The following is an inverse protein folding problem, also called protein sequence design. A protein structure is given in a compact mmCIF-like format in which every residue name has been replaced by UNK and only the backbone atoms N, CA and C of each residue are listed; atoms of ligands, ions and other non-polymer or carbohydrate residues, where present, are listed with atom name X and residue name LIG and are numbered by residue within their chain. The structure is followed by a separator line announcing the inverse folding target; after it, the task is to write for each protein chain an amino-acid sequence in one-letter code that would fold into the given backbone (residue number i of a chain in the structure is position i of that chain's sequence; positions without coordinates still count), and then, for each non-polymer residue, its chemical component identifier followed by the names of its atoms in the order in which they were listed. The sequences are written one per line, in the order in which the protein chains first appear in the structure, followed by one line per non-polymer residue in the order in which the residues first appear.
data_IF_682070431747
#
_entry.id   IF_682070431747
#
_cell.length_a   1.000
_cell.length_b   1.000
_cell.length_c   1.000
_cell.angle_alpha   90.00
_cell.angle_beta   90.00
_cell.angle_gamma   90.00
#
_symmetry.space_group_name_H-M   'P 1'
#
loop_
_entity.id
_entity.type
_entity.pdbx_description
1 polymer ?
#
# COMPACT_ATOMS: atom_id res chain seq x y z
N UNK A 1 -13.67 -29.93 17.86
CA UNK A 1 -12.36 -29.63 17.57
C UNK A 1 -11.70 -29.64 18.82
N UNK A 2 -10.58 -29.95 18.84
CA UNK A 2 -9.83 -29.99 20.09
C UNK A 2 -9.82 -28.62 20.28
N UNK A 3 -9.58 -27.67 21.81
CA UNK A 3 -9.29 -26.11 22.00
C UNK A 3 -7.64 -26.15 22.25
N UNK A 4 -7.47 -24.84 20.74
CA UNK A 4 -5.66 -25.06 20.72
C UNK A 4 -5.21 -23.92 21.50
N UNK A 5 -4.81 -24.47 22.54
CA UNK A 5 -4.25 -23.48 23.72
C UNK A 5 -3.50 -22.46 22.97
N UNK A 6 -3.58 -21.60 22.92
CA UNK A 6 -3.03 -20.22 22.30
C UNK A 6 -2.34 -19.56 23.22
N UNK A 7 -2.86 -19.53 24.62
CA UNK A 7 -2.24 -18.44 25.95
C UNK A 7 -0.98 -18.39 25.84
N UNK A 8 -0.41 -19.17 25.55
CA UNK A 8 1.70 -19.07 25.41
C UNK A 8 2.37 -19.16 24.70
N UNK A 9 3.66 -18.26 24.33
CA UNK A 9 4.12 -17.97 23.35
C UNK A 9 4.85 -19.35 22.87
N UNK A 10 5.45 -20.25 23.33
CA UNK A 10 5.94 -21.53 23.33
C UNK A 10 4.53 -22.39 22.35
N UNK A 11 3.25 -22.61 23.17
CA UNK A 11 2.41 -23.24 21.99
C UNK A 11 2.34 -22.52 20.89
N UNK A 12 2.27 -20.95 20.77
CA UNK A 12 1.55 -20.56 19.44
C UNK A 12 2.77 -20.55 18.72
N UNK A 13 4.18 -20.93 18.96
CA UNK A 13 5.31 -21.14 17.77
C UNK A 13 5.14 -22.64 17.48
N UNK A 14 4.50 -23.58 18.55
CA UNK A 14 4.23 -24.64 18.31
C UNK A 14 3.43 -24.87 17.05
N UNK A 15 2.00 -24.25 17.36
CA UNK A 15 0.92 -24.54 16.69
C UNK A 15 1.63 -23.65 15.15
N UNK A 16 2.16 -22.96 15.19
CA UNK A 16 2.55 -22.12 13.66
C UNK A 16 3.46 -23.68 13.24
N UNK A 17 4.34 -24.54 13.57
CA UNK A 17 5.24 -25.24 13.02
C UNK A 17 4.33 -26.20 12.57
N UNK A 18 2.76 -26.12 13.28
CA UNK A 18 2.06 -27.60 12.86
C UNK A 18 1.24 -27.53 12.16
N UNK A 19 0.73 -25.93 11.30
CA UNK A 19 0.15 -25.64 10.71
C UNK A 19 0.60 -26.09 9.25
N UNK A 20 0.36 -26.87 8.28
CA UNK A 20 1.12 -27.48 7.24
C UNK A 20 0.76 -25.73 6.62
N UNK A 21 2.52 -25.36 6.46
CA UNK A 21 2.45 -24.38 5.22
C UNK A 21 2.10 -25.15 3.86
N UNK A 22 1.34 -24.52 2.98
CA UNK A 22 0.98 -24.45 1.49
C UNK A 22 1.88 -25.58 0.82
N UNK A 23 1.45 -26.63 0.38
CA UNK A 23 2.40 -27.20 0.56
C UNK A 23 3.22 -27.25 -0.82
N UNK A 24 4.97 -27.82 -0.78
CA UNK A 24 5.92 -27.66 -1.94
C UNK A 24 5.88 -28.46 -3.28
N UNK A 25 4.06 -28.46 -3.31
CA UNK A 25 3.86 -29.26 -4.49
C UNK A 25 2.27 -28.92 -5.00
N UNK A 26 1.67 -27.47 -4.00
CA UNK A 26 0.15 -26.89 -4.43
C UNK A 26 0.28 -26.82 -5.82
N UNK A 27 -0.09 -26.98 -6.56
CA UNK A 27 -0.19 -26.35 -8.02
C UNK A 27 -1.26 -25.20 -7.95
N UNK A 28 -0.69 -23.80 -8.59
CA UNK A 28 -1.01 -22.72 -8.50
C UNK A 28 -1.15 -22.34 -9.64
N UNK A 29 -2.42 -21.00 -10.26
CA UNK A 29 -2.53 -20.94 -11.51
C UNK A 29 -1.63 -19.25 -11.35
N UNK A 30 -0.71 -19.41 -12.87
CA UNK A 30 -0.14 -18.10 -12.87
C UNK A 30 -0.57 -16.35 -12.58
N UNK A 31 -1.79 -16.81 -12.83
CA UNK A 31 -2.82 -15.58 -12.28
C UNK A 31 -3.81 -15.41 -11.90
N UNK A 32 -3.80 -14.75 -10.48
CA UNK A 32 -5.60 -14.63 -9.92
C UNK A 32 -6.53 -14.00 -10.41
N UNK A 33 -7.08 -14.29 -11.26
CA UNK A 33 -8.08 -13.63 -12.11
C UNK A 33 -9.33 -14.71 -12.69
N UNK A 34 -10.62 -13.87 -13.43
CA UNK A 34 -11.11 -14.08 -14.38
C UNK A 34 -11.39 -13.36 -15.75
N UNK A 35 -11.71 -13.96 -16.94
CA UNK A 35 -12.20 -13.12 -17.81
C UNK A 35 -11.23 -11.90 -18.54
N UNK A 36 -10.41 -12.50 -18.71
CA UNK A 36 -9.05 -11.41 -19.19
C UNK A 36 -8.42 -11.80 -20.42
N UNK A 37 -8.05 -10.84 -21.05
CA UNK A 37 -7.36 -11.00 -22.77
C UNK A 37 -5.96 -9.92 -22.17
N UNK A 38 -5.19 -10.08 -22.54
CA UNK A 38 -3.94 -9.57 -22.77
C UNK A 38 -3.78 -8.38 -21.84
N UNK A 39 -3.11 -9.23 -20.61
CA UNK A 39 -3.21 -8.64 -19.10
C UNK A 39 -2.28 -9.13 -18.57
N UNK A 40 -1.70 -7.70 -17.79
CA UNK A 40 -0.06 -8.51 -16.65
C UNK A 40 -0.48 -7.64 -15.19
N UNK A 41 -0.42 -8.51 -14.34
CA UNK A 41 -1.24 -8.34 -12.93
C UNK A 41 -0.98 -9.94 -12.42
N UNK A 42 -1.90 -9.41 -10.93
CA UNK A 42 -2.39 -10.24 -10.42
C UNK A 42 -3.98 -9.94 -10.02
N UNK A 43 -5.00 -10.89 -9.55
CA UNK A 43 -6.10 -10.51 -8.98
C UNK A 43 -7.17 -9.39 -9.64
N UNK A 44 -7.19 -9.78 -11.39
CA UNK A 44 -7.40 -9.08 -12.43
C UNK A 44 -8.68 -9.34 -12.52
N UNK A 45 -10.13 -8.70 -13.24
CA UNK A 45 -10.95 -9.15 -13.73
C UNK A 45 -11.82 -8.66 -14.89
N UNK A 46 -12.50 -8.72 -15.68
CA UNK A 46 -13.17 -8.57 -16.93
C UNK A 46 -11.83 -7.52 -17.50
N UNK A 47 -10.62 -7.59 -17.46
CA UNK A 47 -9.74 -6.70 -18.42
C UNK A 47 -9.33 -7.10 -19.40
N UNK A 48 -8.67 -6.22 -20.39
CA UNK A 48 -8.09 -5.55 -21.75
C UNK A 48 -7.27 -4.53 -22.04
N UNK A 49 -5.97 -4.84 -22.20
CA UNK A 49 -5.02 -4.13 -22.50
C UNK A 49 -4.03 -3.16 -21.34
N UNK A 50 -4.74 -3.39 -19.97
CA UNK A 50 -3.96 -2.73 -18.42
C UNK A 50 -2.81 -2.98 -18.45
N UNK A 51 -2.35 -2.52 -17.76
CA UNK A 51 -1.08 -2.68 -17.10
C UNK A 51 -0.86 -1.90 -15.57
N UNK A 52 -0.04 -2.21 -14.64
CA UNK A 52 0.33 -3.55 -14.38
C UNK A 52 -0.72 -4.22 -12.98
N UNK A 53 -1.69 -3.05 -12.38
CA UNK A 53 -2.72 -3.22 -11.97
C UNK A 53 -2.61 -4.42 -10.87
N UNK A 54 -2.67 -3.80 -9.74
CA UNK A 54 -3.35 -4.80 -8.70
C UNK A 54 -3.92 -3.73 -7.51
N UNK A 55 -5.11 -3.86 -6.61
CA UNK A 55 -5.69 -4.96 -6.48
C UNK A 55 -7.20 -4.28 -7.15
N UNK A 56 -7.96 -4.36 -8.12
CA UNK A 56 -8.52 -3.75 -9.53
C UNK A 56 -9.43 -4.26 -10.26
N UNK A 57 -11.06 -3.45 -10.36
CA UNK A 57 -11.75 -3.88 -11.10
C UNK A 57 -12.24 -2.59 -12.42
N UNK A 58 -12.94 -3.25 -13.31
CA UNK A 58 -13.49 -2.70 -14.31
C UNK A 58 -12.95 -1.54 -15.59
N UNK A 59 -11.71 -1.39 -15.79
CA UNK A 59 -11.54 -0.13 -16.56
C UNK A 59 -10.06 -0.29 -17.38
N UNK A 60 -10.03 0.01 -18.70
CA UNK A 60 -8.71 -0.15 -19.34
C UNK A 60 -8.87 1.73 -19.75
N UNK A 61 -7.76 2.14 -20.80
CA UNK A 61 -6.65 1.62 -20.95
C UNK A 61 -4.84 1.48 -20.12
N UNK A 62 -5.22 2.39 -19.48
CA UNK A 62 -5.11 2.46 -17.64
C UNK A 62 -3.54 1.91 -17.55
N UNK A 63 -2.62 3.22 -16.54
CA UNK A 63 -1.15 2.65 -16.51
C UNK A 63 -1.01 3.53 -15.06
N UNK A 64 -0.33 2.99 -13.91
CA UNK A 64 -0.21 1.53 -13.37
C UNK A 64 -0.82 1.53 -12.09
N UNK A 65 -1.99 2.12 -12.04
CA UNK A 65 -2.49 2.10 -10.75
C UNK A 65 -2.49 1.21 -9.25
N UNK A 66 -2.61 1.30 -8.26
CA UNK A 66 -3.12 0.66 -6.96
C UNK A 66 -3.48 1.44 -5.59
N UNK A 67 -4.64 1.03 -5.26
CA UNK A 67 -5.85 0.11 -5.52
C UNK A 67 -7.10 1.14 -5.39
N UNK A 68 -7.73 -0.10 -6.99
CA UNK A 68 -8.32 0.36 -7.91
C UNK A 68 -9.77 -0.13 -7.93
N UNK A 69 -11.10 0.73 -7.82
CA UNK A 69 -12.26 0.27 -8.49
C UNK A 69 -12.86 1.46 -9.39
N UNK A 70 -12.92 1.14 -10.54
CA UNK A 70 -12.65 1.84 -11.67
C UNK A 70 -11.07 2.01 -11.84
N UNK A 71 -10.92 3.05 -13.30
CA UNK A 71 -11.24 4.44 -14.10
C UNK A 71 -10.23 4.24 -15.52
N UNK A 72 -10.93 4.71 -16.49
CA UNK A 72 -10.41 5.21 -17.60
C UNK A 72 -10.78 6.57 -18.22
N UNK A 73 -9.34 7.13 -18.26
CA UNK A 73 -8.12 6.36 -18.58
C UNK A 73 -7.30 6.51 -17.43
N UNK A 74 -7.00 5.91 -16.83
CA UNK A 74 -5.57 6.38 -16.00
C UNK A 74 -4.67 6.47 -15.98
N UNK A 75 -4.21 7.62 -15.64
CA UNK A 75 -2.32 7.88 -15.50
C UNK A 75 -2.21 8.61 -14.40
N UNK A 76 -1.53 7.72 -13.23
CA UNK A 76 -1.23 7.76 -12.36
C UNK A 76 -2.49 8.01 -11.02
N UNK A 77 -3.01 6.35 -10.39
CA UNK A 77 -3.78 6.65 -9.17
C UNK A 77 -3.44 5.66 -7.86
N UNK A 78 -4.01 5.89 -7.07
CA UNK A 78 -3.75 5.22 -5.74
C UNK A 78 -4.22 4.89 -4.76
N UNK A 79 -4.16 3.99 -3.16
CA UNK A 79 -5.16 3.58 -2.60
C UNK A 79 -6.38 4.81 -1.70
N UNK A 80 -7.46 4.67 -1.89
CA UNK A 80 -8.75 3.82 -2.33
C UNK A 80 -9.66 4.05 -2.57
N UNK A 81 -9.97 3.30 -3.59
CA UNK A 81 -11.30 4.14 -5.06
C UNK A 81 -12.37 3.66 -5.51
N UNK A 82 -13.46 4.45 -5.85
CA UNK A 82 -14.97 4.10 -6.85
C UNK A 82 -14.92 4.96 -7.69
N UNK A 83 -15.77 5.35 -8.97
CA UNK A 83 -16.47 5.87 -9.59
C UNK A 83 -15.36 7.36 -10.78
N UNK A 84 -14.51 6.80 -11.19
CA UNK A 84 -13.79 7.85 -11.54
C UNK A 84 -13.31 7.85 -13.17
N UNK A 85 -13.50 8.70 -13.72
CA UNK A 85 -12.84 8.69 -15.16
C UNK A 85 -12.77 10.29 -15.23
N UNK A 86 -11.79 10.75 -16.20
CA UNK A 86 -10.40 10.76 -16.76
C UNK A 86 -8.93 11.03 -15.66
N UNK A 87 -7.82 10.79 -16.24
CA UNK A 87 -7.11 11.04 -15.06
C UNK A 87 -5.65 11.05 -15.62
N UNK A 88 -4.85 12.24 -14.47
CA UNK A 88 -3.77 13.09 -14.46
C UNK A 88 -3.12 13.62 -13.30
N UNK A 89 -2.77 11.98 -12.38
CA UNK A 89 -3.36 12.48 -10.92
C UNK A 89 -2.76 11.90 -9.91
N UNK A 90 -3.01 12.25 -8.73
CA UNK A 90 -3.55 11.38 -7.25
C UNK A 90 -2.52 10.28 -6.55
N UNK A 91 -1.78 11.06 -5.86
CA UNK A 91 -1.81 10.27 -4.82
C UNK A 91 -3.30 10.37 -3.97
N UNK A 92 -4.31 9.80 -4.17
CA UNK A 92 -5.33 9.22 -3.66
C UNK A 92 -6.99 10.07 -3.55
N UNK A 93 -7.79 9.35 -4.27
CA UNK A 93 -9.56 9.50 -4.50
C UNK A 93 -10.17 8.74 -4.41
N UNK A 94 -10.71 8.92 -2.95
CA UNK A 94 -11.91 7.69 -2.66
C UNK A 94 -15.09 7.97 -2.54
N UNK A 95 -15.78 9.09 -2.86
CA UNK A 95 -17.04 8.34 -3.97
C UNK A 95 -16.92 9.39 -4.94
N UNK A 96 -17.19 9.26 -6.19
CA UNK A 96 -17.60 9.86 -7.72
C UNK A 96 -16.30 10.76 -7.99
N UNK A 97 -16.01 10.79 -9.22
CA UNK A 97 -15.08 11.87 -9.62
C UNK A 97 -14.92 11.66 -11.18
N UNK A 98 -14.96 13.31 -11.69
CA UNK A 98 -14.64 13.77 -13.05
C UNK A 98 -14.30 15.40 -12.92
N UNK A 99 -12.71 15.68 -13.88
CA UNK A 99 -11.69 15.05 -13.97
C UNK A 99 -10.70 15.49 -13.77
N UNK A 100 -9.74 15.56 -13.39
CA UNK A 100 -8.79 15.63 -12.56
C UNK A 100 -7.63 15.51 -12.61
N UNK A 101 -6.35 16.58 -12.29
CA UNK A 101 -5.34 17.32 -12.72
C UNK A 101 -4.21 17.98 -11.68
N UNK A 102 -2.95 17.64 -10.91
CA UNK A 102 -2.93 16.46 -10.41
C UNK A 102 -3.35 16.69 -9.40
N UNK A 103 -3.16 16.13 -7.73
CA UNK A 103 -4.13 15.80 -6.83
C UNK A 103 -3.64 15.03 -5.59
N UNK A 104 -4.04 15.37 -4.39
CA UNK A 104 -3.37 14.69 -3.32
C UNK A 104 -3.60 15.54 -1.81
N UNK A 105 -5.71 15.27 -1.78
CA UNK A 105 -6.00 13.82 -1.51
C UNK A 105 -7.76 14.57 -1.54
N UNK A 106 -8.48 13.31 -2.08
CA UNK A 106 -10.02 13.02 -1.82
C UNK A 106 -10.96 13.91 -0.65
N UNK A 107 -12.18 13.74 -0.43
CA UNK A 107 -13.82 13.37 -1.27
C UNK A 107 -14.48 14.29 -1.06
N UNK A 108 -16.13 14.00 -1.66
CA UNK A 108 -16.20 13.04 -2.79
C UNK A 108 -17.34 13.71 -3.69
N UNK A 109 -17.51 13.26 -4.61
CA UNK A 109 -18.27 14.05 -5.72
C UNK A 109 -17.42 14.57 -6.36
N UNK A 110 -16.54 14.49 -6.71
CA UNK A 110 -16.06 16.19 -7.39
C UNK A 110 -15.47 16.12 -9.16
N UNK A 111 -15.69 17.14 -9.16
CA UNK A 111 -15.24 18.17 -10.39
C UNK A 111 -13.69 19.50 -9.99
N UNK A 112 -13.24 19.67 -11.22
CA UNK A 112 -12.20 20.83 -11.41
C UNK A 112 -11.70 20.84 -10.21
N UNK A 113 -10.69 20.54 -9.56
CA UNK A 113 -9.74 20.68 -8.68
C UNK A 113 -8.37 20.32 -9.13
N UNK A 114 -7.01 21.03 -8.91
CA UNK A 114 -5.39 21.20 -8.95
C UNK A 114 -5.08 21.95 -8.60
N UNK A 115 -4.03 21.08 -8.20
CA UNK A 115 -2.41 20.91 -7.03
C UNK A 115 -3.23 20.92 -5.33
N UNK A 116 -4.29 20.65 -5.33
CA UNK A 116 -5.38 20.83 -3.97
C UNK A 116 -5.54 19.46 -3.12
N UNK A 117 -5.63 19.62 -1.54
CA UNK A 117 -5.36 18.57 -0.68
C UNK A 117 -6.77 18.99 0.07
N UNK A 118 -7.43 18.11 0.70
CA UNK A 118 -8.14 18.11 1.76
C UNK A 118 -9.66 18.54 1.68
N UNK A 119 -9.89 19.11 -0.08
CA UNK A 119 -11.20 20.15 -0.67
C UNK A 119 -12.55 19.05 -0.30
N UNK A 120 -13.04 18.57 0.89
CA UNK A 120 -13.96 17.95 1.03
C UNK A 120 -15.36 19.17 -0.04
N UNK A 121 -16.42 18.28 -0.87
CA UNK A 121 -17.63 19.14 -1.39
C UNK A 121 -17.14 20.52 -2.14
N UNK A 122 -16.03 20.54 -2.33
CA UNK A 122 -15.09 21.92 -3.21
C UNK A 122 -15.00 21.73 -4.76
N UNK A 123 -14.92 22.55 -5.47
CA UNK A 123 -15.18 22.67 -6.78
C UNK A 123 -14.10 23.97 -7.14
N UNK A 124 -13.81 23.77 -7.99
CA UNK A 124 -13.45 25.38 -9.11
C UNK A 124 -11.91 25.75 -7.70
N UNK A 125 -10.90 25.24 -7.84
CA UNK A 125 -10.01 25.28 -6.95
C UNK A 125 -8.83 25.13 -7.30
N UNK A 126 -7.66 26.19 -7.32
CA UNK A 126 -6.32 26.00 -7.89
C UNK A 126 -5.70 26.34 -6.14
N UNK A 127 -4.68 24.91 -6.04
CA UNK A 127 -3.29 25.02 -4.66
C UNK A 127 -4.16 25.55 -3.68
N UNK A 128 -5.03 24.87 -3.08
CA UNK A 128 -6.05 25.03 -1.99
C UNK A 128 -5.63 23.94 -0.94
N UNK A 129 -5.82 23.88 -0.08
CA UNK A 129 -5.90 23.51 1.05
C UNK A 129 -6.62 23.26 2.25
N UNK A 130 -7.61 22.06 2.46
CA UNK A 130 -8.61 21.84 4.01
C UNK A 130 -9.78 22.66 3.45
N UNK A 131 -10.02 22.96 2.46
CA UNK A 131 -11.71 23.49 2.40
C UNK A 131 -12.83 23.01 2.70
N UNK A 132 -13.43 23.33 2.54
CA UNK A 132 -14.66 22.59 2.53
C UNK A 132 -15.89 23.13 1.85
N UNK A 133 -17.00 22.71 0.90
CA UNK A 133 -17.77 23.28 0.14
C UNK A 133 -17.41 24.77 -0.31
N UNK A 134 -16.82 24.82 -0.61
CA UNK A 134 -15.60 26.24 -1.66
C UNK A 134 -15.75 26.16 -2.91
N UNK A 135 -15.83 27.34 -3.59
CA UNK A 135 -16.02 27.71 -4.59
C UNK A 135 -14.88 29.13 -5.05
N UNK A 136 -14.35 28.85 -6.49
CA UNK A 136 -13.78 29.81 -7.15
C UNK A 136 -12.60 30.06 -5.74
N UNK A 137 -11.41 29.22 -5.73
CA UNK A 137 -10.70 29.82 -4.73
C UNK A 137 -9.10 29.54 -5.34
N UNK A 138 -8.41 30.37 -5.22
CA UNK A 138 -6.73 30.32 -5.13
C UNK A 138 -5.98 30.13 -3.79
N UNK A 139 -5.00 29.57 -3.51
CA UNK A 139 -4.14 29.68 -2.38
C UNK A 139 -4.99 29.80 -1.19
N UNK A 140 -6.16 29.38 -0.70
CA UNK A 140 -6.95 29.04 0.33
C UNK A 140 -7.72 30.77 0.31
N UNK A 141 -7.81 31.55 -0.64
CA UNK A 141 -8.55 32.68 -0.86
C UNK A 141 -9.47 32.84 -1.67
N UNK A 142 -11.07 32.83 -1.26
CA UNK A 142 -12.15 33.10 -2.56
C UNK A 142 -12.10 34.26 -3.29
N UNK A 143 -12.35 34.19 -4.30
CA UNK A 143 -12.47 35.17 -5.61
C UNK A 143 -13.75 35.43 -6.13
N UNK A 144 -14.67 36.30 -6.66
CA UNK A 144 -15.17 36.44 -8.06
C UNK A 144 -15.08 35.29 -8.85
N UNK A 145 -16.38 34.73 -9.39
CA UNK A 145 -15.91 33.85 -10.76
C UNK A 145 -14.90 34.70 -11.83
N UNK A 146 -15.13 35.84 -12.02
CA UNK A 146 -14.49 36.68 -13.26
C UNK A 146 -13.32 37.13 -12.54
N UNK A 147 -12.82 36.80 -11.51
CA UNK A 147 -11.20 37.15 -11.24
C UNK A 147 -11.09 35.81 -11.04
N UNK A 148 -11.12 34.53 -10.32
CA UNK A 148 -10.47 33.78 -10.78
C UNK A 148 -10.92 32.66 -12.32
N UNK A 149 -10.74 33.51 -13.13
CA UNK A 149 -10.97 32.79 -14.44
C UNK A 149 -10.11 33.56 -14.97
N UNK A 150 -10.08 35.18 -14.74
CA UNK A 150 -8.55 35.72 -15.25
C UNK A 150 -7.37 35.69 -14.42
N UNK A 151 -7.33 34.88 -12.86
CA UNK A 151 -6.49 34.79 -12.24
C UNK A 151 -5.44 33.62 -12.54
N UNK A 152 -6.41 32.47 -12.55
CA UNK A 152 -5.92 30.92 -13.02
C UNK A 152 -4.81 31.03 -14.38
N UNK A 153 -5.74 31.45 -15.70
CA UNK A 153 -4.50 31.38 -16.74
C UNK A 153 -3.01 31.74 -16.40
N UNK A 154 -3.23 32.71 -16.03
CA UNK A 154 -1.40 33.63 -15.62
C UNK A 154 -0.63 33.00 -14.19
N UNK A 155 -1.14 32.04 -13.29
CA UNK A 155 -0.38 31.04 -12.56
C UNK A 155 -0.37 29.75 -13.65
N UNK A 156 -1.23 29.54 -14.63
CA UNK A 156 -0.87 28.40 -15.62
C UNK A 156 0.63 28.68 -16.72
N UNK A 157 -0.08 29.98 -17.11
CA UNK A 157 1.16 30.74 -18.16
C UNK A 157 2.78 30.56 -17.22
N UNK A 158 2.60 31.07 -15.82
CA UNK A 158 4.36 30.80 -15.23
C UNK A 158 4.38 29.56 -14.68
N UNK A 159 3.82 28.51 -14.25
CA UNK A 159 4.18 27.51 -14.29
C UNK A 159 4.55 26.76 -15.40
N UNK A 160 4.08 26.97 -16.82
CA UNK A 160 4.21 26.67 -17.93
C UNK A 160 6.05 27.02 -18.56
N UNK A 161 6.82 28.11 -17.93
CA UNK A 161 7.93 29.21 -18.04
C UNK A 161 8.49 28.30 -17.23
N UNK A 162 8.20 28.18 -15.67
CA UNK A 162 9.26 27.48 -14.76
C UNK A 162 9.58 26.38 -15.03
N UNK A 163 8.25 24.96 -16.11
CA UNK A 163 8.46 24.07 -15.95
C UNK A 163 7.40 23.19 -14.59
N UNK A 164 6.79 23.43 -14.02
CA UNK A 164 6.18 23.18 -13.26
C UNK A 164 4.81 22.96 -13.83
N UNK A 165 4.37 22.91 -14.51
CA UNK A 165 3.28 23.16 -15.41
C UNK A 165 3.06 21.41 -15.94
N UNK A 166 1.88 20.27 -15.43
CA UNK A 166 2.14 18.65 -15.54
C UNK A 166 3.03 18.03 -15.14
N UNK A 167 3.86 18.64 -13.78
CA UNK A 167 4.21 17.79 -12.77
C UNK A 167 3.60 17.68 -11.67
N UNK A 168 3.93 16.22 -10.77
CA UNK A 168 3.07 15.99 -9.40
C UNK A 168 3.47 16.76 -8.12
N UNK A 169 3.66 16.83 -7.57
CA UNK A 169 4.19 16.96 -6.65
C UNK A 169 5.56 17.16 -6.20
N UNK A 170 6.75 17.66 -6.14
CA UNK A 170 7.92 16.91 -6.03
C UNK A 170 8.76 16.60 -5.30
N UNK A 171 9.03 15.48 -4.78
CA UNK A 171 9.83 14.50 -3.72
C UNK A 171 10.09 15.74 -2.56
N UNK A 172 11.47 16.72 -3.05
CA UNK A 172 11.73 17.77 -2.05
C UNK A 172 10.63 18.04 -1.29
N UNK A 173 9.35 18.31 -1.57
CA UNK A 173 8.00 18.93 -0.43
C UNK A 173 7.76 17.95 0.71
N UNK A 174 8.02 16.34 0.42
CA UNK A 174 7.54 14.95 1.17
C UNK A 174 7.74 15.74 2.88
N UNK A 175 7.01 15.49 3.56
CA UNK A 175 7.18 15.79 4.94
C UNK A 175 8.24 14.06 5.53
N UNK A 176 7.87 13.25 4.86
CA UNK A 176 8.45 12.25 5.11
C UNK A 176 9.73 11.47 3.89
N UNK A 177 10.44 10.45 4.97
CA UNK A 177 11.77 10.31 3.80
C UNK A 177 11.47 8.85 2.87
N UNK A 178 12.27 8.14 1.91
CA UNK A 178 11.85 7.04 1.33
C UNK A 178 11.70 6.13 1.82
N UNK A 179 12.09 5.72 3.27
CA UNK A 179 12.61 4.75 3.66
C UNK A 179 11.88 4.30 4.76
N UNK A 180 10.56 5.23 5.45
CA UNK A 180 9.08 5.43 6.02
C UNK A 180 8.18 5.59 5.51
N UNK A 181 8.53 5.57 3.85
CA UNK A 181 6.94 5.53 3.21
C UNK A 181 6.72 3.99 2.84
N UNK A 182 5.21 3.59 2.58
CA UNK A 182 4.62 2.72 1.63
C UNK A 182 5.59 2.09 0.46
N UNK A 183 6.30 3.15 -0.47
CA UNK A 183 6.97 2.88 -1.28
C UNK A 183 8.23 1.98 -0.97
N UNK A 184 8.93 2.40 0.22
CA UNK A 184 10.17 0.96 0.89
C UNK A 184 9.52 -0.33 0.96
N UNK A 185 8.19 0.01 0.93
CA UNK A 185 7.09 -1.73 1.30
C UNK A 185 7.21 -2.67 -0.21
N UNK A 186 6.77 -1.85 -0.90
CA UNK A 186 6.66 -2.42 -2.59
C UNK A 186 7.87 -2.45 -3.39
N UNK A 187 8.98 -1.60 -3.39
CA UNK A 187 9.79 -0.74 -3.87
C UNK A 187 11.31 -0.82 -3.24
N UNK A 188 11.67 -1.93 -2.37
CA UNK A 188 13.01 -1.70 -1.23
C UNK A 188 14.21 -1.35 -1.96
N UNK A 189 14.77 -0.05 -1.95
CA UNK A 189 15.57 0.30 -2.19
C UNK A 189 16.95 0.39 -0.84
N UNK A 190 18.29 0.74 -1.40
CA UNK A 190 19.34 0.98 -0.48
C UNK A 190 19.50 2.21 -0.29
N UNK A 191 20.18 2.77 0.85
CA UNK A 191 20.32 4.26 1.33
C UNK A 191 21.25 4.89 0.60
N UNK A 192 22.08 4.05 -0.76
CA UNK A 192 22.72 4.84 -1.69
C UNK A 192 21.71 4.97 -2.82
N UNK A 193 21.12 4.29 -2.83
CA UNK A 193 19.75 3.95 -4.53
C UNK A 193 19.11 5.52 -4.21
N UNK A 194 18.40 5.45 -2.95
CA UNK A 194 17.75 6.36 -2.31
C UNK A 194 18.32 7.73 -2.32
N UNK A 195 19.74 7.85 -2.01
CA UNK A 195 20.61 9.16 -2.27
C UNK A 195 20.94 9.72 -3.69
N UNK A 196 21.16 8.78 -4.29
CA UNK A 196 21.18 8.79 -5.67
C UNK A 196 19.93 9.53 -6.60
N UNK A 197 18.87 8.77 -6.00
CA UNK A 197 17.66 9.64 -6.56
C UNK A 197 17.52 10.58 -6.33
N UNK A 198 18.11 11.61 -5.63
CA UNK A 198 17.80 12.89 -5.09
C UNK A 198 16.65 12.50 -3.78
N UNK A 199 16.44 11.15 -2.93
CA UNK A 199 15.09 10.91 -2.29
C UNK A 199 15.90 11.62 -0.75
N UNK A 200 14.89 11.86 0.15
CA UNK A 200 15.18 11.83 1.09
C UNK A 200 15.43 10.72 2.34
N UNK A 201 16.53 10.39 2.82
CA UNK A 201 16.47 9.15 3.67
C UNK A 201 16.62 9.39 5.20
N UNK A 202 16.07 8.31 6.09
CA UNK A 202 15.84 8.80 7.24
C UNK A 202 16.47 8.03 8.22
N UNK A 203 17.94 7.83 9.08
CA UNK A 203 18.70 7.10 9.83
C UNK A 203 17.83 7.03 10.59
N UNK A 204 18.04 5.37 10.88
CA UNK A 204 17.14 4.58 12.08
C UNK A 204 18.15 5.04 13.37
N UNK A 205 17.36 5.35 14.42
CA UNK A 205 17.66 5.80 15.55
C UNK A 205 18.26 4.52 16.05
N UNK A 206 20.03 3.79 16.83
CA UNK A 206 20.37 3.24 17.19
C UNK A 206 19.32 2.63 18.28
N UNK A 207 19.01 1.68 18.76
CA UNK A 207 18.55 0.58 19.91
C UNK A 207 20.12 0.14 21.04
N UNK A 208 20.83 0.08 20.15
CA UNK A 208 22.25 0.58 20.70
C UNK A 208 22.59 1.01 22.45
N UNK A 209 21.98 2.50 21.84
CA UNK A 209 22.02 3.56 23.20
C UNK A 209 21.07 3.63 24.24
N UNK A 210 20.72 2.75 24.06
CA UNK A 210 19.19 1.88 25.35
C UNK A 210 19.68 1.25 26.21
N UNK A 211 20.00 1.81 27.56
CA UNK A 211 21.14 1.48 28.87
C UNK A 211 19.70 0.66 29.75
N UNK A 212 18.65 1.00 29.20
CA UNK A 212 17.34 0.40 30.02
C UNK A 212 16.92 -0.98 30.87
N UNK A 213 16.92 -1.30 31.53
CA UNK A 213 16.92 -2.95 31.76
C UNK A 213 15.80 -3.64 30.83
N UNK A 214 16.44 -5.24 30.70
CA UNK A 214 16.14 -6.15 29.31
C UNK A 214 14.60 -6.89 30.35
N UNK A 215 13.41 -6.53 29.94
CA UNK A 215 12.20 -6.99 30.50
C UNK A 215 12.24 -8.39 29.78
N UNK A 216 11.77 -9.46 30.61
CA UNK A 216 11.59 -10.81 30.52
C UNK A 216 10.24 -10.87 29.99
N UNK A 217 9.19 -11.51 29.40
CA UNK A 217 8.38 -11.61 28.71
C UNK A 217 7.78 -12.77 29.01
N UNK A 218 6.82 -13.23 30.45
CA UNK A 218 6.12 -13.75 30.82
C UNK A 218 5.65 -15.05 29.67
N UNK A 219 5.64 -16.27 29.92
CA UNK A 219 5.33 -17.18 28.33
C UNK A 219 3.92 -17.39 27.81
N UNK A 220 2.86 -17.47 29.25
CA UNK A 220 1.20 -17.30 28.94
C UNK A 220 0.76 -15.71 29.10
N UNK A 221 0.10 -15.59 28.71
CA UNK A 221 -1.02 -13.91 28.56
C UNK A 221 -1.55 -13.57 30.10
N UNK A 222 -1.93 -14.44 30.95
CA UNK A 222 -2.33 -14.65 32.34
C UNK A 222 -1.44 -14.33 32.87
N UNK A 223 -0.26 -14.68 33.08
CA UNK A 223 0.60 -13.95 33.72
C UNK A 223 1.43 -12.69 33.25
N UNK A 224 0.83 -12.29 32.95
CA UNK A 224 0.99 -10.28 32.14
C UNK A 224 0.65 -9.61 32.49
N UNK A 225 0.78 -8.92 33.84
CA UNK A 225 0.54 -8.06 34.61
C UNK A 225 0.79 -6.72 33.80
N UNK A 226 0.17 -5.34 34.43
CA UNK A 226 -0.33 -4.60 33.62
C UNK A 226 0.87 -3.30 33.12
N UNK A 227 1.90 -3.63 34.16
CA UNK A 227 2.76 -2.84 34.29
C UNK A 227 3.73 -3.12 33.27
N UNK A 228 3.59 -3.77 31.96
CA UNK A 228 4.02 -4.63 30.87
C UNK A 228 3.74 -3.31 29.87
N UNK A 229 2.55 -2.31 30.41
CA UNK A 229 2.63 -1.00 29.11
C UNK A 229 3.69 -0.25 29.86
N UNK A 230 4.20 -0.31 30.62
CA UNK A 230 5.01 1.24 31.44
C UNK A 230 6.57 0.92 30.46
N UNK A 231 6.84 -0.94 30.44
CA UNK A 231 7.96 -1.42 30.24
C UNK A 231 8.56 -1.03 29.06
N UNK A 232 9.55 -0.92 28.20
CA UNK A 232 10.12 -0.76 26.83
C UNK A 232 10.82 -2.18 26.86
N UNK A 233 10.11 -2.48 25.27
CA UNK A 233 10.29 -4.28 25.07
C UNK A 233 11.21 -4.11 24.08
N UNK A 234 12.03 -4.96 23.43
CA UNK A 234 13.03 -5.35 22.25
C UNK A 234 12.87 -6.41 21.54
N UNK A 235 12.60 -6.05 20.39
CA UNK A 235 12.17 -7.09 19.09
C UNK A 235 13.09 -8.09 19.34
N UNK A 236 12.39 -9.59 19.08
CA UNK A 236 13.73 -11.08 18.88
C UNK A 236 14.07 -10.42 17.23
N UNK A 237 14.29 -9.77 16.74
CA UNK A 237 14.56 -9.92 15.22
C UNK A 237 15.74 -8.10 15.14
N UNK A 238 14.55 -8.15 14.95
CA UNK A 238 15.54 -6.42 14.44
C UNK A 238 16.28 -5.74 15.46
N UNK A 239 15.70 -6.13 16.90
CA UNK A 239 16.35 -5.19 18.00
C UNK A 239 15.81 -3.89 18.17
N UNK A 240 15.11 -3.09 17.43
CA UNK A 240 13.88 -2.30 17.84
C UNK A 240 13.09 -2.31 18.96
N UNK A 241 12.91 -0.61 19.64
CA UNK A 241 12.15 -0.78 20.80
C UNK A 241 11.12 -0.57 20.82
N UNK A 242 10.16 -0.64 21.36
CA UNK A 242 8.71 -0.81 21.10
C UNK A 242 7.83 -0.62 22.86
N UNK A 243 6.81 -0.66 22.97
CA UNK A 243 5.77 -0.50 23.95
C UNK A 243 4.46 -1.28 23.31
N UNK A 244 3.51 -1.76 24.60
CA UNK A 244 1.98 -2.58 24.00
C UNK A 244 1.29 -1.47 25.20
N UNK A 245 0.08 -1.11 24.21
CA UNK A 245 -0.71 -0.32 24.75
C UNK A 245 -1.64 -0.80 25.78
N UNK A 246 -2.29 -0.36 26.58
CA UNK A 246 -3.14 -1.03 28.01
C UNK A 246 -4.22 -1.57 27.06
N UNK A 247 -5.14 -1.27 25.85
CA UNK A 247 -5.97 -1.89 24.53
C UNK A 247 -5.45 -2.94 24.01
N UNK A 248 -4.18 -2.70 23.77
CA UNK A 248 -3.19 -4.37 22.95
C UNK A 248 -3.43 -5.00 24.19
N UNK A 249 -3.23 -4.85 25.54
CA UNK A 249 -2.94 -5.82 26.45
C UNK A 249 -4.28 -6.45 26.92
N UNK A 250 -5.33 -5.71 26.73
CA UNK A 250 -6.69 -6.01 27.08
C UNK A 250 -7.24 -7.08 25.89
N UNK A 251 -7.13 -6.79 24.64
CA UNK A 251 -7.20 -7.98 23.51
C UNK A 251 -6.43 -8.85 23.41
N UNK A 252 -4.78 -8.75 23.57
CA UNK A 252 -4.00 -10.29 24.21
C UNK A 252 -5.12 -10.88 25.26
N UNK A 253 -5.23 -10.69 26.45
CA UNK A 253 -6.13 -11.20 27.19
C UNK A 253 -7.65 -12.04 26.86
N UNK A 254 -8.32 -10.72 26.07
CA UNK A 254 -9.48 -11.16 25.51
C UNK A 254 -9.56 -12.56 24.77
N UNK A 255 -8.35 -12.40 24.06
CA UNK A 255 -8.19 -13.36 22.83
C UNK A 255 -7.51 -14.64 23.25
N UNK A 256 -7.08 -14.84 24.47
CA UNK A 256 -6.01 -15.88 25.07
C UNK A 256 -5.40 -16.24 24.08
N UNK A 257 -3.96 -14.94 23.97
CA UNK A 257 -3.09 -15.01 22.88
C UNK A 257 -1.73 -14.62 23.92
N UNK A 258 -0.20 -14.53 23.76
CA UNK A 258 0.44 -14.04 24.20
C UNK A 258 0.90 -12.71 23.44
N UNK A 259 1.07 -11.79 24.21
CA UNK A 259 1.60 -10.40 23.71
C UNK A 259 3.13 -10.99 22.77
N UNK A 260 3.20 -9.91 21.49
CA UNK A 260 4.55 -10.25 20.93
C UNK A 260 5.52 -9.83 21.10
N UNK A 261 6.76 -10.94 20.99
CA UNK A 261 7.79 -10.94 21.11
C UNK A 261 8.62 -10.07 20.09
N UNK A 262 7.94 -9.38 19.22
CA UNK A 262 8.32 -8.79 17.98
C UNK A 262 7.71 -7.43 17.60
N UNK A 263 8.17 -6.56 16.96
CA UNK A 263 8.21 -4.74 17.03
C UNK A 263 6.47 -4.93 16.38
N UNK A 264 6.08 -3.97 16.16
CA UNK A 264 4.67 -3.86 15.00
C UNK A 264 5.43 -3.57 13.78
N UNK A 265 6.48 -3.41 13.49
CA UNK A 265 7.16 -2.96 11.90
C UNK A 265 7.61 -4.34 11.77
N UNK A 266 8.13 -5.77 12.25
CA UNK A 266 8.37 -6.99 12.26
C UNK A 266 7.25 -7.21 12.02
N UNK A 267 6.48 -7.60 12.99
CA UNK A 267 5.17 -7.85 12.41
C UNK A 267 4.54 -7.36 11.00
N UNK A 268 4.28 -6.56 11.01
CA UNK A 268 3.99 -6.13 9.79
C UNK A 268 4.58 -6.74 8.18
N UNK A 269 6.07 -6.50 8.31
CA UNK A 269 7.05 -7.14 7.09
C UNK A 269 6.75 -8.63 7.24
N UNK A 270 6.24 -9.67 8.31
CA UNK A 270 5.77 -10.81 8.09
C UNK A 270 4.49 -10.99 7.64
N UNK A 271 3.82 -10.37 7.83
CA UNK A 271 2.37 -10.29 7.08
C UNK A 271 2.68 -10.20 5.79
N UNK A 272 3.58 -9.01 5.07
CA UNK A 272 3.65 -8.91 4.02
C UNK A 272 4.37 -9.87 3.22
N UNK A 273 5.21 -10.28 3.53
CA UNK A 273 6.09 -11.59 3.12
C UNK A 273 4.98 -12.79 2.72
N UNK A 274 3.84 -12.42 3.26
CA UNK A 274 2.88 -13.43 3.28
C UNK A 274 2.21 -13.33 1.52
N UNK A 275 2.35 -12.56 1.35
CA UNK A 275 1.23 -11.87 0.18
C UNK A 275 2.64 -12.02 -1.45
N UNK A 276 2.09 -12.30 -2.29
CA UNK A 276 2.48 -12.37 -3.20
C UNK A 276 3.63 -10.62 -3.68
N UNK A 277 4.13 -10.36 -4.24
CA UNK A 277 4.68 -9.37 -4.04
C UNK A 277 4.03 -8.42 -4.93
N UNK A 278 4.00 -7.10 -5.33
CA UNK A 278 3.93 -6.12 -6.45
C UNK A 278 5.12 -6.27 -7.48
N UNK A 279 5.67 -7.44 -7.92
CA UNK A 279 6.67 -7.73 -8.89
C UNK A 279 6.06 -8.65 -9.76
N UNK A 280 6.07 -8.51 -11.45
CA UNK A 280 5.82 -9.59 -12.20
C UNK A 280 7.64 -10.40 -12.48
N UNK A 281 7.40 -11.78 -12.97
CA UNK A 281 8.42 -12.37 -13.14
C UNK A 281 7.92 -13.21 -14.46
N UNK A 282 8.78 -13.36 -15.06
CA UNK A 282 8.78 -14.58 -16.49
C UNK A 282 9.31 -16.02 -15.82
N UNK A 283 8.45 -16.70 -16.09
CA UNK A 283 8.43 -18.31 -15.79
C UNK A 283 8.25 -18.74 -16.78
N UNK A 284 8.40 -19.75 -16.95
CA UNK A 284 7.62 -21.05 -17.98
C UNK A 284 6.54 -21.83 -17.08
N UNK A 285 5.38 -22.01 -17.93
CA UNK A 285 4.52 -22.46 -17.73
C UNK A 285 5.29 -24.28 -16.98
N UNK A 286 4.69 -24.75 -15.38
CA UNK A 286 5.89 -25.72 -15.41
C UNK A 286 5.35 -27.25 -15.68
N UNK A 287 4.35 -27.40 -16.46
CA UNK A 287 3.35 -28.35 -17.31
C UNK A 287 3.58 -28.21 -18.84
N UNK A 288 3.32 -27.29 -19.77
CA UNK A 288 3.77 -27.48 -20.83
C UNK A 288 4.74 -26.40 -21.70
N UNK A 289 5.33 -25.95 -20.53
CA UNK A 289 6.80 -24.58 -21.10
C UNK A 289 6.45 -23.33 -21.22
N UNK A 290 5.02 -22.96 -22.09
CA UNK A 290 4.72 -22.10 -22.67
C UNK A 290 4.98 -20.56 -21.13
N UNK A 291 5.48 -19.48 -22.28
CA UNK A 291 5.78 -18.03 -21.19
C UNK A 291 4.93 -18.18 -20.23
N UNK A 292 4.93 -17.27 -19.43
CA UNK A 292 3.84 -16.74 -18.49
C UNK A 292 4.65 -15.48 -17.74
N UNK A 293 3.92 -14.38 -17.52
CA UNK A 293 4.16 -13.29 -16.57
C UNK A 293 3.51 -13.85 -15.53
N UNK A 294 3.80 -13.52 -14.19
CA UNK A 294 3.59 -14.14 -13.04
C UNK A 294 3.88 -13.37 -11.41
N UNK A 295 3.18 -13.62 -10.84
CA UNK A 295 3.58 -13.04 -9.43
C UNK A 295 4.40 -13.98 -8.28
N UNK A 296 4.46 -15.05 -9.09
CA UNK A 296 5.25 -16.08 -8.26
C UNK A 296 6.89 -16.26 -8.65
N UNK A 297 7.34 -15.84 -7.89
CA UNK A 297 9.27 -15.64 -8.21
C UNK A 297 9.80 -17.07 -8.57
N UNK A 298 10.49 -16.95 -9.55
CA UNK A 298 11.64 -17.90 -9.90
C UNK A 298 11.75 -19.24 -8.33
N UNK A 299 12.11 -18.68 -7.59
CA UNK A 299 12.64 -19.66 -6.17
C UNK A 299 11.80 -19.77 -5.63
N UNK A 300 10.48 -19.73 -6.12
CA UNK A 300 9.12 -19.92 -5.35
C UNK A 300 9.17 -21.58 -5.93
N UNK A 301 8.82 -22.90 -4.86
CA UNK A 301 8.57 -24.13 -4.86
C UNK A 301 6.75 -24.72 -5.52
N UNK A 302 6.03 -23.69 -5.44
CA UNK A 302 5.24 -23.69 -6.00
C UNK A 302 5.18 -24.09 -7.89
N UNK A 303 4.08 -25.07 -8.50
CA UNK A 303 3.57 -25.12 -9.72
C UNK A 303 3.01 -24.41 -9.66
N UNK A 304 3.32 -23.42 -11.16
CA UNK A 304 2.95 -22.50 -11.90
C UNK A 304 2.41 -23.03 -12.99
N UNK A 305 1.30 -22.98 -12.86
CA UNK A 305 0.89 -23.12 -14.59
C UNK A 305 0.15 -22.45 -15.39
N UNK A 306 0.07 -22.49 -16.30
CA UNK A 306 -1.19 -21.43 -17.51
C UNK A 306 -2.90 -22.08 -17.30
N UNK A 307 -3.35 -21.12 -17.73
CA UNK A 307 -4.79 -21.50 -17.62
C UNK A 307 -5.22 -22.93 -17.97
N UNK A 308 -5.03 -23.00 -19.29
CA UNK A 308 -5.20 -24.39 -19.90
C UNK A 308 -5.21 -25.96 -18.97
N UNK A 309 -3.30 -25.36 -18.18
CA UNK A 309 -3.02 -26.60 -17.67
C UNK A 309 -3.48 -26.55 -16.32
N UNK A 310 -3.53 -25.43 -15.80
CA UNK A 310 -4.45 -25.50 -14.46
C UNK A 310 -5.95 -26.21 -14.17
N UNK A 311 -6.26 -25.62 -15.44
CA UNK A 311 -7.97 -26.03 -15.72
C UNK A 311 -7.80 -27.83 -15.57
N UNK A 312 -7.18 -28.31 -16.90
CA UNK A 312 -6.60 -29.53 -16.51
C UNK A 312 -5.95 -30.15 -15.36
N UNK A 313 -5.47 -30.03 -14.68
CA UNK A 313 -5.31 -30.41 -13.25
C UNK A 313 -6.38 -30.22 -12.35
N UNK A 314 -7.13 -29.49 -12.31
CA UNK A 314 -8.62 -29.20 -11.48
C UNK A 314 -9.57 -30.11 -11.73
N UNK A 315 -9.88 -30.66 -12.80
CA UNK A 315 -11.37 -31.15 -13.15
C UNK A 315 -10.92 -33.16 -13.75
#
# INVERSE_FOLDING_TARGET
MKSLEKASYSSLKNIKKSVPTKNMQDVVLYLTGKNNSEVSGDFLNNCKNAQNCFTSSNLEDCKNCYSIFYAKDCHDYNAWGQKSEQIYECEAIGESAYNILFCNKSWSNIANLMYSTDCFSSKNCFGCVGLKNAEYCIFNKQYTKEEYEKLVPKIIEHMQKTGEWGEFFPSKISPFAYNETVAQEYFPLTKSEIIEKGLKYKEEKSSQDYMGPKVEIPDDIKDVDESICQKILQCEISGKLYKITLQELKFYKKMNIPIPRKCPDQRHKERMSLRNPRKLFERKCDNCEIAISTTYAPERLEKVFCEKCYLESVY
#
